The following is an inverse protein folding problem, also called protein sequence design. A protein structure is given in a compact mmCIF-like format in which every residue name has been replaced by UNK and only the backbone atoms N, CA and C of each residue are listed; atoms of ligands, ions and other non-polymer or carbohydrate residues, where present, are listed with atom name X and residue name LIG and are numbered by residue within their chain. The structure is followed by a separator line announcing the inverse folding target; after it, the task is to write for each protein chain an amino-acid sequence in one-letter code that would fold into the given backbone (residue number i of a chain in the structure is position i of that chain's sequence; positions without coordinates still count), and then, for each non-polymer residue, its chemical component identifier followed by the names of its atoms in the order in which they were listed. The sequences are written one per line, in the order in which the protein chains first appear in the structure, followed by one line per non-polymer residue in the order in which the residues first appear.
data_IF_496511726623
#
_entry.id   IF_496511726623
#
_cell.length_a   1.000
_cell.length_b   1.000
_cell.length_c   1.000
_cell.angle_alpha   90.00
_cell.angle_beta   90.00
_cell.angle_gamma   90.00
#
_symmetry.space_group_name_H-M   'P 1'
#
loop_
_entity.id
_entity.type
_entity.pdbx_description
1 polymer ?
#
# COMPACT_ATOMS: atom_id res chain seq x y z
N UNK A 1 -7.35 -14.80 32.91
CA UNK A 1 -7.26 -14.20 31.42
C UNK A 1 -8.70 -14.26 30.81
N UNK A 2 -9.18 -13.11 30.36
CA UNK A 2 -10.30 -13.47 29.52
C UNK A 2 -10.64 -13.94 28.33
N UNK A 3 -11.44 -14.10 27.24
CA UNK A 3 -11.10 -14.46 25.99
C UNK A 3 -10.69 -13.04 25.20
N UNK A 4 -11.47 -12.36 25.79
CA UNK A 4 -11.38 -10.70 24.85
C UNK A 4 -10.20 -10.54 25.04
N UNK A 5 -8.92 -10.92 26.10
CA UNK A 5 -7.86 -10.47 25.99
C UNK A 5 -6.99 -11.40 25.10
N UNK A 6 -7.19 -12.56 25.06
CA UNK A 6 -6.20 -13.20 24.16
C UNK A 6 -6.76 -13.24 22.35
N UNK A 7 -8.13 -12.45 22.40
CA UNK A 7 -8.08 -12.58 21.20
C UNK A 7 -7.09 -10.72 20.88
N UNK A 8 -7.53 -9.76 21.70
CA UNK A 8 -6.91 -8.69 21.48
C UNK A 8 -5.25 -9.41 21.46
N UNK A 9 -4.41 -9.82 22.08
CA UNK A 9 -2.81 -10.19 22.12
C UNK A 9 -3.27 -10.56 20.69
N UNK A 10 -3.70 -10.99 19.93
CA UNK A 10 -3.63 -11.92 19.31
C UNK A 10 -3.37 -11.50 17.78
N UNK A 11 -4.61 -9.89 17.66
CA UNK A 11 -4.85 -8.94 17.26
C UNK A 11 -3.77 -7.71 17.04
N UNK A 12 -3.00 -7.72 17.62
CA UNK A 12 -1.97 -6.80 18.16
C UNK A 12 -0.68 -7.45 17.39
N UNK A 13 -0.16 -8.66 17.74
CA UNK A 13 0.36 -9.57 17.29
C UNK A 13 0.69 -9.49 15.69
N UNK A 14 -0.73 -9.63 15.36
CA UNK A 14 -1.27 -9.91 13.75
C UNK A 14 -0.78 -8.52 12.85
N UNK A 15 -1.01 -7.28 13.43
CA UNK A 15 -0.59 -5.93 13.39
C UNK A 15 0.75 -5.84 13.31
N UNK A 16 1.35 -6.20 14.57
CA UNK A 16 3.23 -6.16 14.34
C UNK A 16 3.53 -6.68 13.19
N UNK A 17 3.37 -7.92 13.00
CA UNK A 17 3.89 -8.94 11.85
C UNK A 17 3.45 -8.17 10.78
N UNK A 18 2.56 -7.25 10.82
CA UNK A 18 2.06 -6.92 8.82
C UNK A 18 3.13 -5.63 8.92
N UNK A 19 3.61 -4.76 10.32
CA UNK A 19 4.13 -3.76 10.16
C UNK A 19 5.95 -4.46 9.88
N UNK A 20 6.01 -5.24 10.04
CA UNK A 20 7.56 -5.93 9.82
C UNK A 20 7.41 -6.19 8.57
N UNK A 21 6.31 -7.13 8.46
CA UNK A 21 6.37 -7.26 6.72
C UNK A 21 6.45 -5.93 5.85
N UNK A 22 5.71 -5.13 5.91
CA UNK A 22 5.64 -3.73 5.35
C UNK A 22 7.32 -3.44 5.17
N UNK A 23 7.57 -3.30 6.35
CA UNK A 23 9.05 -2.71 6.82
C UNK A 23 10.00 -3.13 5.66
N UNK A 24 9.67 -4.90 5.52
CA UNK A 24 10.87 -5.44 4.79
C UNK A 24 10.51 -5.55 3.10
N UNK A 25 9.34 -5.36 2.70
CA UNK A 25 8.98 -5.37 0.90
C UNK A 25 8.57 -3.96 0.64
N UNK A 26 8.68 -2.92 1.54
CA UNK A 26 8.29 -1.57 0.93
C UNK A 26 9.03 -1.16 0.36
N UNK A 27 10.47 -1.42 -0.06
CA UNK A 27 11.73 -1.10 -0.85
C UNK A 27 11.42 -1.57 -2.23
N UNK A 28 10.79 -2.97 -2.41
CA UNK A 28 10.51 -3.52 -3.98
C UNK A 28 9.83 -3.42 -4.77
N UNK A 29 8.92 -2.02 -4.36
CA UNK A 29 7.80 -1.66 -5.14
C UNK A 29 8.41 0.16 -5.17
N UNK A 30 7.62 -0.21 -6.27
CA UNK A 30 7.23 1.04 -6.81
C UNK A 30 6.74 2.28 -6.42
N UNK A 31 5.58 1.81 -6.33
CA UNK A 31 4.07 2.68 -6.00
C UNK A 31 3.63 2.37 -4.55
N UNK A 32 3.23 3.32 -3.57
CA UNK A 32 2.32 2.91 -2.33
C UNK A 32 0.70 3.90 -3.01
N UNK A 33 -0.06 3.02 -2.91
CA UNK A 33 -1.28 2.98 -3.50
C UNK A 33 -2.34 3.64 -2.12
N UNK A 34 -3.22 4.57 -1.49
CA UNK A 34 -3.75 4.61 -0.62
C UNK A 34 -5.41 5.01 -0.55
N UNK A 35 -6.10 3.81 -0.52
CA UNK A 35 -7.39 4.57 -0.98
C UNK A 35 -7.91 4.64 0.46
N UNK A 36 -9.41 4.51 0.69
CA UNK A 36 -10.61 4.78 1.40
C UNK A 36 -10.43 3.22 2.61
N UNK A 37 -10.27 1.98 1.41
CA UNK A 37 -10.22 0.74 2.18
C UNK A 37 -9.25 0.10 2.51
N UNK A 38 -7.86 0.65 1.84
CA UNK A 38 -6.62 0.02 2.18
C UNK A 38 -5.54 0.51 1.33
N UNK A 39 -4.55 -0.04 1.88
CA UNK A 39 -3.09 0.45 1.63
C UNK A 39 -2.27 -1.15 0.29
N UNK A 40 -2.02 -0.12 -0.43
CA UNK A 40 -1.32 -1.14 -1.55
C UNK A 40 0.06 -0.53 -1.93
N UNK A 41 0.81 -1.53 -1.98
CA UNK A 41 2.38 -1.65 -2.73
C UNK A 41 2.08 -2.22 -3.59
N UNK A 42 2.80 -1.96 -5.18
CA UNK A 42 2.30 -2.23 -6.28
C UNK A 42 3.45 -1.65 -7.61
N UNK A 43 4.19 -2.45 -8.37
CA UNK A 43 5.17 -2.55 -8.82
C UNK A 43 4.85 -1.73 -10.60
N UNK A 44 3.25 -2.30 -10.80
CA UNK A 44 2.76 -1.22 -11.84
C UNK A 44 1.36 -0.51 -11.50
N UNK A 45 1.16 0.31 -12.05
CA UNK A 45 -0.02 1.27 -11.85
C UNK A 45 -0.50 1.42 -12.73
N UNK A 46 -2.25 1.46 -13.11
CA UNK A 46 -3.12 2.01 -14.44
C UNK A 46 -3.83 2.43 -14.07
N UNK A 47 -4.02 3.78 -14.05
CA UNK A 47 -5.42 4.52 -13.68
C UNK A 47 -6.17 4.83 -14.48
N UNK A 48 -7.41 4.87 -14.48
CA UNK A 48 -8.52 5.14 -15.25
C UNK A 48 -9.81 5.57 -14.64
N UNK A 49 -10.51 7.02 -14.98
CA UNK A 49 -10.96 8.21 -14.42
C UNK A 49 -12.25 8.44 -15.37
N UNK A 50 -13.45 7.91 -14.58
CA UNK A 50 -15.13 7.86 -15.98
C UNK A 50 -15.66 9.50 -14.68
N UNK A 51 -15.03 10.27 -15.33
CA UNK A 51 -15.86 11.73 -14.61
C UNK A 51 -17.41 12.01 -15.27
N UNK A 52 -17.57 10.95 -16.28
CA UNK A 52 -18.76 11.49 -17.25
C UNK A 52 -19.80 10.21 -16.43
N UNK A 53 -19.49 9.54 -15.68
CA UNK A 53 -21.01 8.61 -14.89
C UNK A 53 -21.55 9.42 -13.72
N UNK A 54 -22.87 8.65 -14.24
CA UNK A 54 -24.07 9.63 -12.88
C UNK A 54 -22.80 9.87 -11.49
N UNK A 55 -21.75 8.36 -11.45
CA UNK A 55 -21.48 9.07 -9.74
C UNK A 55 -19.67 8.83 -10.56
N UNK A 56 -19.05 9.83 -10.77
CA UNK A 56 -17.47 9.57 -10.81
C UNK A 56 -16.90 8.84 -10.40
N UNK A 57 -15.94 7.70 -10.97
CA UNK A 57 -15.00 7.00 -10.36
C UNK A 57 -13.91 6.76 -10.97
N UNK A 58 -12.80 6.60 -10.36
CA UNK A 58 -11.34 5.95 -10.43
C UNK A 58 -11.39 3.99 -10.63
N UNK A 59 -10.65 3.86 -11.36
CA UNK A 59 -10.41 2.30 -11.53
C UNK A 59 -8.73 2.37 -12.14
N UNK A 60 -8.53 1.70 -10.33
CA UNK A 60 -7.39 1.38 -10.61
C UNK A 60 -6.28 -0.33 -11.22
N UNK A 61 -5.88 -0.16 -11.98
CA UNK A 61 -5.26 -1.44 -11.82
C UNK A 61 -4.10 -1.90 -11.44
N UNK A 62 -3.71 -2.77 -10.53
CA UNK A 62 -2.25 -2.43 -10.37
C UNK A 62 -1.89 -4.08 -10.17
N UNK A 63 -0.34 -4.57 -10.58
CA UNK A 63 0.33 -5.61 -11.09
C UNK A 63 1.39 -5.83 -10.05
N UNK A 64 1.42 -6.93 -9.54
CA UNK A 64 2.79 -7.14 -8.49
C UNK A 64 2.18 -6.30 -7.13
N UNK A 65 1.25 -6.87 -6.17
CA UNK A 65 0.63 -6.25 -5.50
C UNK A 65 0.54 -6.57 -4.17
N UNK A 66 0.92 -5.74 -3.05
CA UNK A 66 1.12 -6.52 -1.62
C UNK A 66 0.01 -5.64 -0.92
N UNK A 67 -0.68 -5.94 -0.32
CA UNK A 67 -1.78 -5.19 0.04
C UNK A 67 -1.65 -5.40 1.37
N UNK A 68 -2.15 -4.43 2.39
CA UNK A 68 -1.59 -4.48 4.09
C UNK A 68 -3.52 -4.86 3.99
N UNK A 69 -3.70 -6.11 4.70
CA UNK A 69 -4.68 -7.00 5.57
C UNK A 69 -4.44 -7.81 5.89
N UNK A 70 -4.76 -8.11 7.28
CA UNK A 70 -3.73 -9.07 8.89
C UNK A 70 -4.59 -10.10 8.59
N UNK A 71 -5.74 -9.68 7.56
CA UNK A 71 -6.27 -11.26 7.52
C UNK A 71 -6.33 -11.84 6.35
N UNK A 72 -5.40 -12.21 5.50
CA UNK A 72 -4.96 -12.81 4.36
C UNK A 72 -4.38 -13.68 4.94
N UNK A 73 -3.73 -15.07 4.16
CA UNK A 73 -2.82 -15.80 4.16
C UNK A 73 -1.77 -15.17 3.66
N UNK A 74 -1.96 -14.90 2.57
CA UNK A 74 -0.90 -14.47 2.14
C UNK A 74 -1.45 -12.61 1.18
N UNK A 75 -0.26 -11.47 1.58
CA UNK A 75 -0.76 -10.49 1.20
C UNK A 75 0.48 -10.26 -0.40
N UNK A 76 0.26 -11.23 -1.00
CA UNK A 76 0.90 -10.99 -2.32
C UNK A 76 -0.27 -11.18 -3.41
N UNK A 77 -0.61 -10.07 -4.62
CA UNK A 77 -1.52 -10.25 -5.25
C UNK A 77 -0.73 -10.15 -6.68
N UNK A 78 -0.79 -10.91 -7.69
CA UNK A 78 0.04 -10.54 -8.87
C UNK A 78 -0.97 -9.59 -9.68
N UNK A 79 -2.38 -9.28 -9.37
CA UNK A 79 -2.58 -8.40 -10.04
C UNK A 79 -4.63 -8.09 -9.55
N UNK A 80 -4.89 -6.86 -9.32
CA UNK A 80 -6.09 -6.56 -8.34
C UNK A 80 -6.32 -4.80 -9.40
N UNK A 81 -8.00 -4.81 -9.01
CA UNK A 81 -8.32 -3.68 -9.86
C UNK A 81 -9.31 -3.51 -8.39
N UNK A 82 -9.40 -2.09 -8.67
CA UNK A 82 -9.94 -1.31 -7.23
C UNK A 82 -10.78 0.07 -7.88
N UNK A 83 -12.07 -0.39 -7.63
CA UNK A 83 -12.98 0.71 -7.99
C UNK A 83 -13.40 1.69 -7.16
N UNK A 84 -13.26 2.89 -6.98
CA UNK A 84 -13.22 4.00 -5.78
C UNK A 84 -14.01 5.19 -6.58
N UNK A 85 -15.05 5.72 -5.25
CA UNK A 85 -15.19 7.28 -5.88
C UNK A 85 -14.70 8.02 -4.90
N UNK A 86 -13.75 7.69 -3.80
CA UNK A 86 -13.12 8.53 -3.02
C UNK A 86 -12.02 9.05 -3.82
N UNK A 87 -10.97 9.62 -2.98
CA UNK A 87 -9.66 10.00 -3.35
C UNK A 87 -9.15 9.29 -3.19
N UNK A 88 -7.70 8.93 -3.75
CA UNK A 88 -6.59 8.21 -4.05
C UNK A 88 -5.15 8.72 -3.98
N UNK A 89 -4.34 8.47 -3.03
CA UNK A 89 -3.09 8.87 -3.07
C UNK A 89 -1.70 8.50 -3.55
N UNK A 90 -1.58 8.50 -4.37
CA UNK A 90 -0.27 7.74 -4.86
C UNK A 90 1.12 7.88 -4.96
N UNK A 91 1.85 7.47 -3.90
CA UNK A 91 3.71 7.64 -4.26
C UNK A 91 4.54 7.26 -4.47
N UNK A 92 5.40 7.57 -5.58
CA UNK A 92 6.33 7.00 -5.88
C UNK A 92 7.66 6.91 -5.07
N UNK A 93 7.77 5.66 -4.88
CA UNK A 93 8.31 5.24 -3.90
C UNK A 93 9.91 4.61 -3.74
N UNK A 94 9.96 4.14 -5.47
CA UNK A 94 11.13 4.08 -6.02
C UNK A 94 11.38 4.92 -7.33
N UNK A 95 11.75 6.19 -7.58
CA UNK A 95 12.11 6.53 -9.10
C UNK A 95 13.06 5.87 -9.97
N UNK A 96 12.65 6.18 -10.89
CA UNK A 96 13.64 5.23 -11.84
C UNK A 96 15.05 5.65 -11.46
N UNK A 97 15.47 6.62 -11.77
CA UNK A 97 17.16 7.04 -12.03
C UNK A 97 17.38 7.42 -10.48
N UNK A 98 17.93 8.36 -9.55
CA UNK A 98 18.46 8.81 -8.90
C UNK A 98 17.88 9.01 -7.51
N UNK A 99 18.13 7.69 -6.61
CA UNK A 99 16.89 8.28 -5.85
C UNK A 99 17.24 9.47 -5.08
N UNK A 100 18.51 9.80 -4.27
CA UNK A 100 19.25 11.01 -4.06
C UNK A 100 18.47 12.57 -4.34
N UNK A 101 18.14 12.33 -5.61
CA UNK A 101 17.53 13.66 -5.74
C UNK A 101 15.74 13.73 -5.92
N UNK A 102 15.19 12.22 -5.26
CA UNK A 102 13.82 12.53 -5.54
C UNK A 102 13.63 12.33 -4.11
N UNK A 103 14.00 12.23 -3.14
CA UNK A 103 13.61 12.18 -1.40
C UNK A 103 13.68 13.37 -1.32
N UNK A 104 12.67 13.43 -0.41
CA UNK A 104 12.14 14.79 0.24
C UNK A 104 12.95 15.21 0.85
N UNK A 105 13.70 16.92 0.94
CA UNK A 105 14.21 17.42 1.72
C UNK A 105 14.24 17.64 2.78
N UNK A 106 15.38 17.16 3.55
CA UNK A 106 14.95 16.89 5.04
C UNK A 106 15.59 15.06 5.35
N UNK A 107 15.39 14.76 4.44
CA UNK A 107 15.17 13.56 4.15
C UNK A 107 17.12 13.17 4.56
N UNK A 108 17.96 12.43 5.18
CA UNK A 108 19.10 12.00 5.66
C UNK A 108 19.38 10.82 4.84
N UNK A 109 19.87 10.46 3.71
CA UNK A 109 20.23 9.47 3.32
C UNK A 109 21.44 8.91 4.50
N UNK A 110 22.74 9.93 4.91
CA UNK A 110 23.78 9.88 4.82
C UNK A 110 24.01 9.65 6.32
N UNK A 111 22.89 9.13 7.13
CA UNK A 111 23.14 9.65 8.19
C UNK A 111 23.54 8.65 8.92
N UNK A 112 24.22 8.48 8.41
CA UNK A 112 24.73 7.99 8.69
C UNK A 112 25.93 8.27 8.91
#
# INVERSE_FOLDING_TARGET
MSHLDELDEYEAELELRLKREYSAVFSLFRYCVLTAEATYLCNELDIQRNDQAAYPFARLTMTDVWVWDKSRPTRIIPRTEVHTTQDVTIEELKPDDDIETTLPRGFELTDE
#
